data_IF_968251075031
#
_entry.id   IF_968251075031
#
_cell.length_a   1.000
_cell.length_b   1.000
_cell.length_c   1.000
_cell.angle_alpha   90.00
_cell.angle_beta   90.00
_cell.angle_gamma   90.00
#
_symmetry.space_group_name_H-M   'P 1'
#
loop_
_entity.id
_entity.type
_entity.pdbx_description
1 polymer ?
#
# COMPACT_ATOMS: atom_id res chain seq x y z
N UNK A 1 -2.48 -18.34 0.38
CA UNK A 1 -2.25 -16.45 -0.31
C UNK A 1 -2.69 -15.68 1.26
N UNK A 2 -1.66 -15.09 1.59
CA UNK A 2 -1.94 -14.13 2.42
C UNK A 2 -1.82 -12.84 2.45
N UNK A 3 -2.79 -12.13 2.82
CA UNK A 3 -2.73 -10.59 2.61
C UNK A 3 -2.39 -10.09 4.09
N UNK A 4 -2.22 -8.58 4.31
CA UNK A 4 -2.66 -8.07 5.49
C UNK A 4 -3.14 -6.93 5.80
N UNK A 5 -3.28 -6.28 6.95
CA UNK A 5 -4.81 -5.19 6.42
C UNK A 5 -3.80 -4.08 6.70
N UNK A 6 -4.51 -3.28 5.95
CA UNK A 6 -3.76 -1.80 5.57
C UNK A 6 -2.95 -1.33 6.89
N UNK A 7 -3.27 -1.71 8.20
CA UNK A 7 -2.59 -0.80 9.05
C UNK A 7 -1.41 -1.79 9.22
N UNK A 8 -1.20 -2.97 8.91
CA UNK A 8 -0.05 -3.48 9.02
C UNK A 8 0.57 -3.55 7.75
N UNK A 9 0.12 -3.10 6.35
CA UNK A 9 1.07 -2.74 5.67
C UNK A 9 1.80 -1.06 5.99
N UNK A 10 1.16 -0.36 6.43
CA UNK A 10 1.35 0.65 6.83
C UNK A 10 2.63 0.93 7.90
N UNK A 11 2.81 -0.15 8.97
CA UNK A 11 4.08 -0.57 10.02
C UNK A 11 5.05 -0.64 9.12
N UNK A 12 4.70 -2.37 8.25
CA UNK A 12 5.67 -2.50 7.38
C UNK A 12 6.42 -1.53 6.53
N UNK A 13 5.48 -1.04 6.04
CA UNK A 13 6.70 0.15 4.83
C UNK A 13 6.66 1.49 5.93
N UNK A 14 6.23 1.63 7.04
CA UNK A 14 6.76 2.66 7.76
C UNK A 14 6.31 3.95 7.44
N UNK A 15 5.02 3.79 6.93
CA UNK A 15 3.85 5.30 6.93
C UNK A 15 2.97 5.06 7.79
N UNK A 16 1.71 6.16 7.05
CA UNK A 16 1.60 6.05 8.22
C UNK A 16 -0.16 5.15 7.42
N UNK A 17 -1.36 4.89 8.37
CA UNK A 17 -2.35 4.46 7.71
C UNK A 17 -3.05 5.12 6.22
N UNK A 18 -3.01 6.44 6.48
CA UNK A 18 -3.88 6.76 5.36
C UNK A 18 -2.74 6.83 4.47
N UNK A 19 -1.74 7.21 4.25
CA UNK A 19 -0.45 7.08 2.94
C UNK A 19 -0.85 5.87 2.30
N UNK A 20 -0.66 4.67 3.13
CA UNK A 20 -0.73 3.27 2.84
C UNK A 20 -2.60 3.11 1.86
N UNK A 21 -3.62 3.93 2.61
CA UNK A 21 -4.67 4.20 1.93
C UNK A 21 -4.97 4.53 0.75
N UNK A 22 -4.16 5.43 0.61
CA UNK A 22 -3.97 6.51 -0.12
C UNK A 22 -3.47 5.99 -1.80
N UNK A 23 -2.92 4.97 -1.30
CA UNK A 23 -1.82 4.28 -1.95
C UNK A 23 -2.56 3.34 -2.75
N UNK A 24 -3.44 2.52 -1.56
CA UNK A 24 -4.13 1.53 -2.28
C UNK A 24 -5.23 2.30 -3.29
N UNK A 25 -6.39 3.16 -2.68
CA UNK A 25 -7.37 3.60 -3.41
C UNK A 25 -6.42 4.24 -4.97
N UNK A 26 -5.18 5.04 -5.02
CA UNK A 26 -4.52 4.73 -6.35
C UNK A 26 -4.32 3.86 -7.30
N UNK A 27 -4.53 2.47 -6.36
CA UNK A 27 -3.99 1.50 -7.47
C UNK A 27 -2.85 1.51 -7.85
N UNK A 28 -1.86 1.63 -6.50
CA UNK A 28 -0.81 1.92 -6.60
C UNK A 28 0.35 0.27 -6.21
N UNK A 29 -0.89 -0.76 -5.70
CA UNK A 29 -0.57 -1.60 -5.51
C UNK A 29 -1.20 -2.96 -5.35
N UNK A 30 0.18 -3.61 -6.65
CA UNK A 30 -0.72 -4.42 -7.46
C UNK A 30 -1.50 -5.82 -6.60
N UNK A 31 -2.74 -6.07 -6.75
CA UNK A 31 -2.71 -7.28 -5.71
C UNK A 31 -3.95 -6.48 -4.82
N UNK A 32 -3.87 -5.71 -4.60
CA UNK A 32 -4.93 -5.35 -3.52
C UNK A 32 -6.01 -5.45 -3.93
N UNK A 33 -7.16 -5.86 -2.73
CA UNK A 33 -8.17 -5.39 -3.10
C UNK A 33 -8.93 -4.95 -1.84
N UNK A 34 -10.48 -4.52 -2.34
CA UNK A 34 -11.31 -4.06 -1.29
C UNK A 34 -12.31 -4.81 -1.18
N UNK A 35 -12.22 -4.87 0.14
CA UNK A 35 -13.55 -6.28 0.37
C UNK A 35 -14.31 -5.28 1.60
N UNK A 36 -15.82 -4.93 1.44
CA UNK A 36 -16.46 -4.13 2.23
C UNK A 36 -15.97 -3.41 2.86
N UNK A 37 -15.00 -2.32 2.56
CA UNK A 37 -14.45 -1.12 3.35
C UNK A 37 -13.22 -1.44 3.69
N UNK A 38 -12.57 -2.60 3.91
CA UNK A 38 -11.23 -3.13 3.96
C UNK A 38 -10.58 -3.49 3.04
N UNK A 39 -9.40 -2.64 3.58
CA UNK A 39 -8.11 -3.03 2.16
C UNK A 39 -7.20 -4.22 2.58
N UNK A 40 -7.01 -5.24 1.74
CA UNK A 40 -6.16 -6.32 2.23
C UNK A 40 -5.18 -6.36 0.96
N UNK A 41 -3.97 -6.25 1.28
CA UNK A 41 -3.11 -6.15 0.68
C UNK A 41 -1.86 -7.49 0.89
N UNK A 42 -1.45 -7.95 -0.33
CA UNK A 42 -0.62 -8.84 -0.13
C UNK A 42 0.56 -9.03 0.48
N UNK A 43 0.89 -10.33 1.46
CA UNK A 43 1.92 -10.09 2.20
C UNK A 43 3.28 -9.62 1.64
N UNK A 44 3.73 -10.04 0.56
CA UNK A 44 4.86 -9.94 -0.36
C UNK A 44 4.58 -8.29 -1.29
N UNK A 45 3.48 -8.03 -1.20
CA UNK A 45 3.68 -6.41 -1.52
C UNK A 45 4.80 -5.44 -1.11
N UNK A 46 5.27 -4.59 -1.73
CA UNK A 46 6.32 -4.08 -1.26
C UNK A 46 5.19 -2.56 -1.02
N UNK A 47 6.20 -1.35 -0.36
CA UNK A 47 5.40 -0.39 -0.65
C UNK A 47 6.29 0.59 -2.13
N UNK A 48 5.24 1.00 -2.18
CA UNK A 48 4.89 1.69 -4.08
C UNK A 48 6.22 3.00 -3.99
N UNK A 49 6.86 3.11 -4.86
CA UNK A 49 7.40 3.86 -5.19
C UNK A 49 7.05 4.96 -5.71
N UNK A 50 7.85 6.00 -5.03
CA UNK A 50 6.73 7.60 -5.87
C UNK A 50 8.06 7.77 -6.23
N UNK A 51 7.59 7.95 -8.15
CA UNK A 51 8.29 8.34 -8.95
C UNK A 51 9.03 9.51 -9.18
N UNK A 52 8.15 10.57 -8.56
CA UNK A 52 8.20 11.92 -8.10
C UNK A 52 9.84 12.49 -7.66
N UNK A 53 10.00 11.17 -7.20
CA UNK A 53 11.21 12.18 -6.43
C UNK A 53 12.72 11.64 -7.39
N UNK A 54 12.24 10.95 -7.96
CA UNK A 54 13.77 10.44 -8.72
C UNK A 54 14.04 12.09 -9.99
N UNK A 55 13.06 12.65 -10.08
CA UNK A 55 13.02 13.49 -11.26
C UNK A 55 14.09 14.97 -9.98
N UNK A 56 14.20 14.97 -8.70
CA UNK A 56 15.55 15.84 -8.36
C UNK A 56 16.84 15.78 -8.46
N UNK A 57 16.76 14.61 -9.33
CA UNK A 57 18.20 14.54 -9.75
C UNK A 57 18.86 15.78 -10.87
#
# INVERSE_FOLDING_TARGET
>A
MDYMTLKEAAEKWGVTPRSANYYCAGGRIPGAVNMAGVWLIPKDAEKPTDRRRKLTI
#
